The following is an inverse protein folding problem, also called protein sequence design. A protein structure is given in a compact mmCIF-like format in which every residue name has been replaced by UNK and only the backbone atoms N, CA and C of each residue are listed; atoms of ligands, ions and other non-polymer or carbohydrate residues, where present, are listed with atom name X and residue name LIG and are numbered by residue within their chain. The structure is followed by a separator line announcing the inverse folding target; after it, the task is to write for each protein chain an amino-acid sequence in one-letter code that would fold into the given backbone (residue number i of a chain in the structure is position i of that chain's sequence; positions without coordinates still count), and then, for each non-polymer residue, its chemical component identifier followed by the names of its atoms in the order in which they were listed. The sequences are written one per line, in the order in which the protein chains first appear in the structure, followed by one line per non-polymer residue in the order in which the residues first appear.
data_IF_346078527598
#
_entry.id   IF_346078527598
#
_cell.length_a   1.000
_cell.length_b   1.000
_cell.length_c   1.000
_cell.angle_alpha   90.00
_cell.angle_beta   90.00
_cell.angle_gamma   90.00
#
_symmetry.space_group_name_H-M   'P 1'
#
loop_
_entity.id
_entity.type
_entity.pdbx_description
1 polymer ?
#
# COMPACT_ATOMS: atom_id res chain seq x y z
N UNK A 1 -39.17 -27.36 3.34
CA UNK A 1 -38.07 -27.91 3.32
C UNK A 1 -37.36 -26.62 2.51
N UNK A 2 -37.06 -25.76 2.51
CA UNK A 2 -36.90 -24.21 2.10
C UNK A 2 -35.80 -23.53 2.76
N UNK A 3 -35.59 -23.84 4.02
CA UNK A 3 -34.77 -23.04 5.02
C UNK A 3 -33.40 -23.37 5.37
N UNK A 4 -33.29 -24.96 4.88
CA UNK A 4 -32.15 -25.40 5.01
C UNK A 4 -30.92 -25.28 3.90
N UNK A 5 -32.07 -24.89 2.82
CA UNK A 5 -31.10 -24.90 1.82
C UNK A 5 -30.81 -23.41 1.09
N UNK A 6 -31.15 -22.53 2.04
CA UNK A 6 -30.71 -21.08 2.22
C UNK A 6 -29.02 -20.91 3.45
N UNK A 7 -28.99 -21.89 3.98
CA UNK A 7 -28.09 -21.28 5.31
C UNK A 7 -26.91 -21.84 4.57
N UNK A 8 -26.68 -23.01 3.34
CA UNK A 8 -25.49 -23.68 3.12
C UNK A 8 -24.85 -22.89 2.14
N UNK A 9 -25.65 -22.09 0.86
CA UNK A 9 -25.08 -20.91 -0.02
C UNK A 9 -24.72 -20.08 1.23
N UNK A 10 -25.26 -19.30 1.94
CA UNK A 10 -24.24 -18.30 2.67
C UNK A 10 -22.98 -18.71 3.24
N UNK A 11 -22.30 -20.11 3.66
CA UNK A 11 -21.56 -20.79 3.74
C UNK A 11 -20.15 -20.67 2.88
N UNK A 12 -20.74 -21.12 1.90
CA UNK A 12 -19.68 -21.15 0.49
C UNK A 12 -19.37 -19.49 0.13
N UNK A 13 -20.43 -18.59 0.08
CA UNK A 13 -19.95 -17.13 0.41
C UNK A 13 -18.83 -16.30 0.44
N UNK A 14 -18.56 -16.74 1.74
CA UNK A 14 -17.86 -16.47 3.26
C UNK A 14 -16.77 -17.32 2.82
N UNK A 15 -16.75 -18.24 2.77
CA UNK A 15 -15.38 -19.24 2.14
C UNK A 15 -14.39 -18.54 0.81
N UNK A 16 -15.56 -17.94 -0.24
CA UNK A 16 -15.07 -17.99 -1.12
C UNK A 16 -14.31 -16.22 -1.10
N UNK A 17 -15.33 -15.39 -0.33
CA UNK A 17 -14.69 -13.64 0.12
C UNK A 17 -13.61 -14.03 0.81
N UNK A 18 -13.21 -14.92 1.72
CA UNK A 18 -11.62 -14.76 2.38
C UNK A 18 -10.78 -15.39 1.23
N UNK A 19 -10.48 -16.30 0.61
CA UNK A 19 -9.46 -16.35 -0.26
C UNK A 19 -9.37 -15.46 -1.48
N UNK A 20 -10.43 -14.75 -1.74
CA UNK A 20 -10.12 -13.37 -2.44
C UNK A 20 -9.28 -12.27 -2.12
N UNK A 21 -9.74 -12.13 -0.64
CA UNK A 21 -9.26 -10.71 0.17
C UNK A 21 -7.64 -10.80 0.06
N UNK A 22 -7.50 -12.47 0.64
CA UNK A 22 -5.63 -12.88 0.41
C UNK A 22 -5.00 -12.71 -0.80
N UNK A 23 -5.40 -13.23 -1.78
CA UNK A 23 -5.08 -12.90 -2.99
C UNK A 23 -4.29 -11.45 -3.46
N UNK A 24 -5.21 -10.62 -2.87
CA UNK A 24 -5.44 -9.63 -3.61
C UNK A 24 -4.49 -8.82 -2.45
N UNK A 25 -4.43 -9.16 -1.38
CA UNK A 25 -3.34 -8.79 -0.04
C UNK A 25 -1.95 -9.13 -0.72
N UNK A 26 -1.38 -10.51 -0.83
CA UNK A 26 -0.29 -10.87 -1.16
C UNK A 26 0.06 -10.31 -2.77
N UNK A 27 -0.65 -10.49 -3.77
CA UNK A 27 -0.32 -9.52 -5.18
C UNK A 27 0.22 -8.05 -4.84
N UNK A 28 -0.62 -7.16 -4.09
CA UNK A 28 -0.26 -5.73 -3.74
C UNK A 28 1.29 -6.13 -2.70
N UNK A 29 1.51 -6.80 -2.12
CA UNK A 29 2.59 -6.73 -1.39
C UNK A 29 3.90 -7.22 -2.53
N UNK A 30 3.68 -8.17 -3.48
CA UNK A 30 4.61 -8.29 -4.18
C UNK A 30 5.30 -7.25 -5.32
N UNK A 31 4.02 -6.72 -5.65
CA UNK A 31 3.79 -5.25 -6.17
C UNK A 31 5.14 -4.24 -5.78
N UNK A 32 4.49 -4.05 -4.56
CA UNK A 32 5.34 -3.09 -3.73
C UNK A 32 6.48 -3.38 -3.84
N UNK A 33 7.12 -4.35 -3.80
CA UNK A 33 7.68 -5.28 -3.45
C UNK A 33 9.42 -4.95 -4.23
N UNK A 34 8.80 -5.19 -5.70
CA UNK A 34 9.17 -4.67 -6.90
C UNK A 34 9.48 -3.62 -7.01
N UNK A 35 8.45 -2.72 -6.89
CA UNK A 35 8.66 -1.20 -7.09
C UNK A 35 9.79 -0.70 -6.15
N UNK A 36 9.69 -0.81 -5.09
CA UNK A 36 10.59 -0.68 -4.08
C UNK A 36 12.22 -1.29 -4.73
N UNK A 37 12.47 -2.06 -4.82
CA UNK A 37 13.40 -3.15 -5.44
C UNK A 37 13.94 -2.20 -6.74
N UNK A 38 13.27 -1.57 -7.55
CA UNK A 38 13.52 -1.60 -8.63
C UNK A 38 13.65 0.13 -8.69
N UNK A 39 13.21 0.91 -7.53
CA UNK A 39 13.79 2.20 -7.29
C UNK A 39 15.12 2.29 -6.51
N UNK A 40 15.03 1.24 -5.38
CA UNK A 40 16.44 1.00 -5.08
C UNK A 40 17.61 0.90 -6.04
N UNK A 41 17.52 -0.03 -7.15
CA UNK A 41 18.82 -0.42 -7.78
C UNK A 41 18.75 1.23 -8.75
N UNK A 42 17.79 1.55 -9.25
CA UNK A 42 18.06 3.34 -9.86
C UNK A 42 18.33 4.15 -9.27
N UNK A 43 18.71 4.31 -7.65
CA UNK A 43 19.19 5.30 -7.17
C UNK A 43 20.43 4.89 -5.91
N UNK A 44 20.75 3.96 -6.62
CA UNK A 44 21.65 3.02 -5.82
C UNK A 44 21.78 3.11 -4.49
N UNK A 45 20.29 2.68 -3.73
CA UNK A 45 19.80 2.84 -2.39
C UNK A 45 20.46 0.87 -2.06
N UNK A 46 20.72 0.82 -0.80
CA UNK A 46 21.00 -0.20 -0.26
C UNK A 46 19.91 -1.12 0.47
N UNK A 47 20.05 -2.01 0.90
CA UNK A 47 19.02 -2.22 1.80
C UNK A 47 19.87 -2.00 3.16
N UNK A 48 20.80 -2.03 3.25
CA UNK A 48 21.28 -1.39 4.51
C UNK A 48 21.17 -0.04 5.00
N UNK A 49 20.83 0.93 4.13
CA UNK A 49 20.54 2.02 3.71
C UNK A 49 18.33 2.31 4.46
N UNK A 50 17.97 1.06 3.35
CA UNK A 50 16.68 1.29 3.64
C UNK A 50 15.95 0.64 5.11
N UNK A 51 16.92 -0.43 5.99
CA UNK A 51 16.86 -0.77 7.37
C UNK A 51 17.13 0.18 8.31
N UNK A 52 18.74 1.04 8.13
CA UNK A 52 19.07 2.37 9.19
C UNK A 52 17.85 3.13 9.08
N UNK A 53 17.42 3.52 8.06
CA UNK A 53 15.91 4.81 7.64
C UNK A 53 14.82 4.10 8.34
N UNK A 54 14.33 3.75 8.10
CA UNK A 54 13.00 2.19 9.07
C UNK A 54 13.04 2.57 10.22
N UNK A 55 14.38 1.66 10.59
CA UNK A 55 14.87 1.77 12.42
C UNK A 55 14.91 3.20 12.72
N UNK A 56 15.17 4.11 12.48
CA UNK A 56 15.38 5.37 12.96
C UNK A 56 14.21 6.33 13.14
N UNK A 57 13.42 6.00 11.44
CA UNK A 57 12.38 6.72 11.45
C UNK A 57 12.64 8.02 10.59
N UNK A 58 14.15 8.40 10.16
CA UNK A 58 14.33 9.33 9.03
C UNK A 58 14.67 8.78 8.02
N UNK A 59 13.45 10.01 7.30
CA UNK A 59 13.10 9.41 5.78
C UNK A 59 14.10 10.40 4.68
N UNK A 60 14.95 10.99 5.45
CA UNK A 60 15.82 12.16 4.89
C UNK A 60 17.56 11.25 4.53
N UNK A 61 17.68 10.45 5.80
CA UNK A 61 18.68 9.32 5.64
C UNK A 61 18.78 8.95 4.13
N UNK A 62 17.81 8.81 3.26
CA UNK A 62 17.79 8.17 1.84
C UNK A 62 17.61 9.15 0.74
N UNK A 63 18.38 8.72 -0.42
CA UNK A 63 18.14 9.58 -1.76
C UNK A 63 16.27 9.82 -1.65
N UNK A 64 16.60 11.47 -1.76
CA UNK A 64 14.68 11.94 -1.69
C UNK A 64 14.58 11.13 -3.43
N UNK A 65 14.99 10.75 -4.67
CA UNK A 65 14.49 10.52 -5.49
C UNK A 65 14.14 8.95 -5.53
N UNK A 66 14.52 8.24 -4.64
CA UNK A 66 14.22 6.77 -4.17
C UNK A 66 12.31 6.39 -3.42
N UNK A 67 12.27 7.79 -2.56
CA UNK A 67 11.16 8.20 -2.33
C UNK A 67 9.90 8.34 -3.14
N UNK A 68 10.79 9.44 -4.65
CA UNK A 68 10.03 10.10 -5.53
C UNK A 68 9.17 8.98 -6.48
N UNK A 69 10.45 7.85 -6.83
CA UNK A 69 10.43 7.19 -7.56
C UNK A 69 9.17 5.62 -7.01
N UNK A 70 9.25 5.48 -5.71
CA UNK A 70 8.15 4.78 -5.40
C UNK A 70 6.67 5.02 -4.95
N UNK A 71 6.43 6.90 -4.95
CA UNK A 71 5.56 6.98 -4.55
C UNK A 71 4.85 7.23 -5.97
N UNK A 72 5.63 7.56 -6.78
CA UNK A 72 4.98 7.09 -8.56
C UNK A 72 4.88 6.05 -9.05
N UNK A 73 5.98 4.61 -8.64
CA UNK A 73 4.96 3.61 -8.63
C UNK A 73 3.41 2.93 -8.01
N UNK A 74 3.73 3.98 -6.64
CA UNK A 74 2.28 3.40 -5.80
C UNK A 74 1.34 4.16 -6.35
N UNK A 75 1.49 5.73 -7.10
CA UNK A 75 0.27 6.41 -7.51
C UNK A 75 0.03 7.35 -6.37
N UNK A 76 0.66 7.78 -5.58
CA UNK A 76 0.81 8.54 -4.65
C UNK A 76 1.42 9.57 -5.40
N UNK A 77 2.12 10.02 -6.18
CA UNK A 77 2.50 10.46 -7.12
C UNK A 77 1.99 10.55 -8.38
N UNK A 78 1.53 11.73 -9.33
CA UNK A 78 1.71 11.11 -10.30
C UNK A 78 2.10 11.57 -11.31
N UNK A 79 2.25 11.30 -12.81
CA UNK A 79 3.55 11.38 -13.88
C UNK A 79 4.31 12.62 -13.47
N UNK A 80 3.76 13.59 -13.68
CA UNK A 80 4.38 15.15 -13.47
C UNK A 80 4.63 15.35 -11.84
N UNK A 81 4.82 14.51 -11.13
CA UNK A 81 5.04 14.21 -9.75
C UNK A 81 4.71 14.69 -8.97
N UNK A 82 3.28 15.39 -9.36
CA UNK A 82 2.47 15.98 -8.19
C UNK A 82 1.97 15.18 -7.09
N UNK A 83 1.66 15.52 -5.79
CA UNK A 83 1.04 14.70 -5.17
C UNK A 83 -0.80 14.69 -5.14
N UNK A 84 -1.08 13.13 -5.90
CA UNK A 84 -2.73 13.12 -5.79
C UNK A 84 -3.11 12.13 -4.70
N UNK A 85 -4.16 13.13 -4.16
CA UNK A 85 -4.87 12.78 -3.13
C UNK A 85 -5.87 11.41 -3.49
N UNK A 86 -6.16 11.31 -4.40
CA UNK A 86 -7.39 10.89 -5.14
C UNK A 86 -6.87 9.55 -5.39
N UNK A 87 -5.61 9.15 -5.87
CA UNK A 87 -5.20 7.97 -6.17
C UNK A 87 -4.27 7.71 -4.33
N UNK A 88 -4.09 8.44 -3.91
CA UNK A 88 -3.31 8.40 -2.49
C UNK A 88 -4.52 7.50 -1.21
N UNK A 89 -5.69 7.91 -1.15
CA UNK A 89 -6.64 7.20 -0.86
C UNK A 89 -6.82 5.39 -1.05
N UNK A 90 -7.06 5.15 -1.86
CA UNK A 90 -7.01 3.61 -2.42
C UNK A 90 -5.59 2.57 -1.96
N UNK A 91 -4.73 3.49 -2.01
CA UNK A 91 -3.26 3.08 -1.75
C UNK A 91 -3.60 3.13 0.11
N UNK A 92 -3.35 3.94 0.44
CA UNK A 92 -3.48 3.98 2.20
C UNK A 92 -4.50 2.70 2.85
N UNK A 93 -5.86 2.61 2.42
CA UNK A 93 -6.60 1.19 2.25
C UNK A 93 -6.14 0.18 2.05
N UNK A 94 -4.99 -0.24 1.38
CA UNK A 94 -4.78 -1.12 1.17
C UNK A 94 -3.78 -1.40 1.83
N UNK A 95 -3.13 -0.47 2.35
CA UNK A 95 -1.75 -0.68 2.97
C UNK A 95 -1.75 -0.34 4.77
N UNK A 96 -2.52 0.28 5.27
CA UNK A 96 -3.24 0.27 6.60
C UNK A 96 -4.61 -0.63 7.24
N UNK A 97 -4.30 -1.43 8.32
CA UNK A 97 -5.62 -1.40 8.68
C UNK A 97 -6.63 -0.35 9.35
N UNK A 98 -8.14 -0.74 9.34
CA UNK A 98 -8.95 0.25 9.29
C UNK A 98 -8.85 1.13 11.00
N UNK A 99 -7.81 1.01 12.02
CA UNK A 99 -7.92 1.90 12.81
C UNK A 99 -6.50 2.68 12.24
N UNK A 100 -5.35 2.20 11.57
CA UNK A 100 -4.43 3.34 11.47
C UNK A 100 -4.34 3.92 9.96
N UNK A 101 -5.85 3.62 9.61
CA UNK A 101 -6.01 3.97 8.26
C UNK A 101 -6.78 5.76 8.22
N UNK A 102 -7.59 5.72 9.37
CA UNK A 102 -8.31 6.88 10.14
C UNK A 102 -7.16 7.98 10.08
N UNK A 103 -6.38 7.87 10.48
CA UNK A 103 -5.25 8.66 11.08
C UNK A 103 -4.35 8.79 10.09
N UNK A 104 -4.53 7.80 8.94
CA UNK A 104 -2.85 8.31 8.00
C UNK A 104 -4.14 8.60 6.95
N UNK A 105 -5.54 8.94 6.71
CA UNK A 105 -5.89 9.24 5.66
C UNK A 105 -6.22 11.39 6.21
N UNK A 106 -6.14 11.07 7.32
CA UNK A 106 -5.97 12.33 7.16
C UNK A 106 -4.87 13.38 7.54
N UNK A 107 -3.70 12.49 7.79
CA UNK A 107 -2.44 12.81 6.95
C UNK A 107 -2.07 13.32 5.91
N UNK A 108 -2.56 12.13 5.44
CA UNK A 108 -3.23 12.21 4.09
C UNK A 108 -3.49 13.56 3.32
N UNK A 109 -4.78 13.68 3.92
CA UNK A 109 -5.69 15.01 3.17
C UNK A 109 -4.62 16.13 3.91
N UNK A 110 -3.90 16.52 4.98
CA UNK A 110 -3.20 17.80 5.09
C UNK A 110 -2.04 17.84 4.24
N UNK A 111 -1.39 17.13 3.08
CA UNK A 111 -0.35 16.84 2.35
C UNK A 111 -1.05 17.43 0.69
N UNK A 112 -2.39 17.89 0.77
CA UNK A 112 -2.87 18.50 -0.50
C UNK A 112 -2.92 20.08 -0.33
N UNK A 113 -2.33 20.45 0.69
CA UNK A 113 -2.62 21.92 1.08
C UNK A 113 -0.77 22.34 1.00
#
# INVERSE_FOLDING_TARGET
MSKIICSVFSLVVVSLSTAYADQDVESSNYRRHSIMTECANEFGVTERELRTALRSGDVYDINPCFWSCCFKGTGVLNKEGTYDLKATLPFIKMTFQDDDYKEVQEIARMCEK
#
